data_IF_209826247525
#
_entry.id   IF_209826247525
#
_cell.length_a   1.000
_cell.length_b   1.000
_cell.length_c   1.000
_cell.angle_alpha   90.00
_cell.angle_beta   90.00
_cell.angle_gamma   90.00
#
_symmetry.space_group_name_H-M   'P 1'
#
loop_
_entity.id
_entity.type
_entity.pdbx_description
1 polymer ?
#
# COMPACT_ATOMS: atom_id res chain seq x y z
N UNK A 1 -4.09 -42.66 18.08
CA UNK A 1 -5.17 -43.72 17.17
C UNK A 1 -5.47 -44.36 18.28
N UNK A 2 -6.50 -44.53 19.06
CA UNK A 2 -7.29 -45.36 19.87
C UNK A 2 -8.60 -44.64 20.58
N UNK A 3 -9.39 -44.21 19.46
CA UNK A 3 -11.14 -43.96 19.89
C UNK A 3 -12.07 -44.98 20.57
N UNK A 4 -11.27 -46.69 20.30
CA UNK A 4 -12.58 -47.45 20.69
C UNK A 4 -12.02 -47.66 22.22
N UNK A 5 -10.64 -47.17 22.75
CA UNK A 5 -10.46 -47.29 23.78
C UNK A 5 -10.82 -46.32 25.15
N UNK A 6 -11.89 -45.38 24.51
CA UNK A 6 -12.49 -44.15 24.79
C UNK A 6 -13.85 -45.05 25.16
N UNK A 7 -14.65 -45.83 24.55
CA UNK A 7 -16.01 -46.50 24.64
C UNK A 7 -16.02 -47.15 25.78
N UNK A 8 -17.32 -46.63 26.85
CA UNK A 8 -17.15 -47.29 28.21
C UNK A 8 -17.62 -48.63 27.94
N UNK A 9 -17.40 -49.76 28.86
CA UNK A 9 -17.83 -51.25 29.04
C UNK A 9 -19.03 -51.59 28.75
N UNK A 10 -19.67 -52.70 27.80
CA UNK A 10 -20.51 -52.72 27.39
C UNK A 10 -21.22 -51.44 26.53
N UNK A 11 -20.65 -51.10 25.43
CA UNK A 11 -21.11 -49.44 24.85
C UNK A 11 -21.28 -50.14 23.46
N UNK A 12 -21.25 -51.18 23.09
CA UNK A 12 -21.61 -51.64 21.83
C UNK A 12 -22.18 -53.03 22.19
N UNK A 13 -23.50 -53.20 21.02
CA UNK A 13 -24.78 -53.78 21.41
C UNK A 13 -24.68 -54.64 20.44
N UNK A 14 -23.84 -54.51 18.74
CA UNK A 14 -23.89 -55.17 18.18
C UNK A 14 -22.47 -54.46 16.74
N UNK A 15 -22.58 -55.55 15.81
CA UNK A 15 -21.72 -55.08 14.85
C UNK A 15 -22.04 -53.41 14.17
N UNK A 16 -23.08 -53.24 13.97
CA UNK A 16 -23.68 -52.27 12.95
C UNK A 16 -23.53 -51.04 14.10
N UNK A 17 -23.64 -51.21 15.17
CA UNK A 17 -23.24 -49.95 16.12
C UNK A 17 -21.94 -49.77 16.11
N UNK A 18 -20.72 -50.61 16.37
CA UNK A 18 -19.24 -50.69 15.92
C UNK A 18 -18.89 -49.61 14.52
N UNK A 19 -20.04 -50.74 13.70
CA UNK A 19 -19.83 -49.42 12.56
C UNK A 19 -20.11 -48.20 12.42
N UNK A 20 -21.20 -48.02 13.06
CA UNK A 20 -21.88 -46.57 13.14
C UNK A 20 -20.91 -45.69 13.61
N UNK A 21 -20.44 -45.84 14.88
CA UNK A 21 -19.71 -45.46 15.73
C UNK A 21 -17.91 -45.29 14.86
N UNK A 22 -17.70 -46.73 14.41
CA UNK A 22 -16.48 -46.29 13.73
C UNK A 22 -16.67 -45.23 12.27
N UNK A 23 -17.40 -45.54 11.57
CA UNK A 23 -17.68 -44.26 10.48
C UNK A 23 -18.30 -42.68 11.47
N UNK A 24 -18.78 -42.60 12.11
CA UNK A 24 -18.86 -41.39 12.89
C UNK A 24 -17.51 -41.00 13.31
N UNK A 25 -16.63 -41.77 13.86
CA UNK A 25 -15.30 -41.06 14.45
C UNK A 25 -14.54 -40.89 13.18
N UNK A 26 -14.57 -41.60 12.21
CA UNK A 26 -13.91 -41.39 11.20
C UNK A 26 -14.25 -40.51 10.02
N UNK A 27 -15.51 -40.08 9.55
CA UNK A 27 -16.19 -39.21 8.93
C UNK A 27 -16.51 -38.07 9.61
N UNK A 28 -16.51 -37.75 11.41
CA UNK A 28 -16.24 -36.43 11.73
C UNK A 28 -15.35 -35.77 11.13
N UNK A 29 -14.01 -36.56 10.96
CA UNK A 29 -12.72 -36.54 10.53
C UNK A 29 -12.71 -35.57 9.34
N UNK A 30 -13.90 -36.12 8.50
CA UNK A 30 -13.70 -36.29 6.95
C UNK A 30 -13.80 -34.26 6.60
N UNK A 31 -12.59 -33.81 6.12
CA UNK A 31 -12.82 -32.10 6.08
C UNK A 31 -13.38 -31.90 4.97
N UNK A 32 -14.42 -31.36 5.58
CA UNK A 32 -15.72 -30.73 4.60
C UNK A 32 -15.17 -30.27 3.70
N UNK A 33 -15.61 -30.01 2.20
CA UNK A 33 -14.63 -29.56 1.03
C UNK A 33 -14.70 -27.91 1.27
N UNK A 34 -13.53 -27.58 1.01
CA UNK A 34 -13.41 -25.90 1.02
C UNK A 34 -14.07 -25.63 -0.47
N UNK A 35 -14.91 -24.32 -0.13
CA UNK A 35 -15.56 -24.15 -1.14
C UNK A 35 -15.17 -22.80 -1.46
N UNK A 36 -15.80 -22.43 -2.51
CA UNK A 36 -16.14 -20.64 -2.78
C UNK A 36 -15.84 -19.87 -1.98
N UNK A 37 -17.09 -20.22 -0.95
CA UNK A 37 -17.00 -19.16 0.40
C UNK A 37 -16.07 -19.23 0.96
N UNK A 38 -15.19 -20.31 1.22
CA UNK A 38 -13.86 -20.32 1.74
C UNK A 38 -12.92 -19.36 1.17
N UNK A 39 -12.73 -19.13 0.11
CA UNK A 39 -12.24 -18.32 -0.84
C UNK A 39 -12.82 -16.73 -0.44
N UNK A 40 -13.99 -16.51 -0.59
CA UNK A 40 -14.84 -15.64 -0.08
C UNK A 40 -14.57 -15.06 1.23
N UNK A 41 -14.59 -15.73 2.07
CA UNK A 41 -13.88 -15.10 3.80
C UNK A 41 -12.19 -14.46 3.54
N UNK A 42 -11.59 -15.05 2.67
CA UNK A 42 -10.12 -14.37 2.27
C UNK A 42 -9.98 -12.73 1.67
N UNK A 43 -10.15 -11.86 3.00
CA UNK A 43 -10.32 -10.84 2.65
C UNK A 43 -8.54 -9.83 2.82
N UNK A 44 -8.11 -8.65 1.57
CA UNK A 44 -6.84 -8.34 2.64
C UNK A 44 -7.26 -7.23 3.85
N UNK A 45 -6.67 -7.68 4.77
CA UNK A 45 -6.42 -6.56 5.57
C UNK A 45 -6.17 -5.30 5.33
N UNK A 46 -6.21 -3.71 6.54
CA UNK A 46 -6.03 -2.89 6.60
C UNK A 46 -4.46 -2.60 6.72
N UNK A 47 -3.55 -2.78 7.19
CA UNK A 47 -2.19 -3.14 7.90
C UNK A 47 -1.58 -4.17 6.45
N UNK A 48 -2.10 -5.40 5.77
CA UNK A 48 -1.63 -6.40 5.39
C UNK A 48 -0.98 -6.10 4.13
N UNK A 49 0.07 -6.57 4.08
CA UNK A 49 0.60 -6.33 2.53
C UNK A 49 0.19 -7.43 1.79
N UNK A 50 0.54 -6.91 0.04
CA UNK A 50 -0.58 -7.78 -0.90
C UNK A 50 0.27 -9.03 -0.99
N UNK A 51 1.46 -9.19 -0.51
CA UNK A 51 2.06 -10.63 -0.46
C UNK A 51 1.44 -11.81 0.39
N UNK A 52 1.35 -11.14 2.03
CA UNK A 52 0.55 -11.58 2.52
C UNK A 52 -0.47 -12.38 2.30
N UNK A 53 -1.56 -11.58 1.80
CA UNK A 53 -3.09 -11.64 1.39
C UNK A 53 -3.12 -12.55 0.23
N UNK A 54 -1.58 -13.01 -1.34
CA UNK A 54 -1.54 -13.84 -2.17
C UNK A 54 -1.20 -14.71 -1.52
N UNK A 55 -0.55 -14.57 -0.48
CA UNK A 55 -0.12 -16.02 0.37
C UNK A 55 -0.89 -17.06 0.89
N UNK A 56 -1.69 -16.64 1.63
CA UNK A 56 -3.13 -16.56 2.44
C UNK A 56 -4.16 -17.49 1.27
N UNK A 57 -4.68 -16.18 0.06
CA UNK A 57 -5.26 -16.59 -0.65
C UNK A 57 -5.23 -18.10 -1.66
N UNK A 58 -3.80 -17.68 -2.26
CA UNK A 58 -3.02 -18.69 -3.11
C UNK A 58 -3.13 -20.57 -2.20
N UNK A 59 -2.72 -20.24 -1.15
CA UNK A 59 -2.85 -21.51 -0.24
C UNK A 59 -4.54 -21.92 -0.53
N UNK A 60 -5.78 -21.05 -0.04
CA UNK A 60 -6.87 -21.62 0.61
C UNK A 60 -6.89 -22.45 -1.30
N UNK A 61 -7.29 -21.43 -2.42
CA UNK A 61 -7.52 -21.93 -3.91
C UNK A 61 -6.74 -23.40 -4.02
N UNK A 62 -5.89 -23.64 -4.08
CA UNK A 62 -5.29 -25.06 -4.22
C UNK A 62 -6.02 -25.74 -3.26
N UNK A 63 -6.84 -26.12 -2.58
CA UNK A 63 -7.72 -26.97 -1.90
C UNK A 63 -9.27 -26.98 -2.24
N UNK A 64 -9.47 -25.64 -2.77
CA UNK A 64 -10.66 -25.27 -3.55
C UNK A 64 -11.00 -25.73 -4.91
N UNK A 65 -11.89 -26.29 -5.17
CA UNK A 65 -12.32 -27.28 -6.52
C UNK A 65 -13.45 -26.44 -7.37
N UNK A 66 -13.13 -25.22 -7.66
CA UNK A 66 -13.47 -24.01 -8.72
C UNK A 66 -12.96 -23.89 -9.72
N UNK A 67 -13.75 -23.23 -10.89
CA UNK A 67 -13.44 -22.39 -11.93
C UNK A 67 -12.11 -21.36 -11.82
N UNK A 68 -11.30 -21.51 -12.85
CA UNK A 68 -10.15 -20.19 -12.57
C UNK A 68 -10.41 -18.84 -12.09
N UNK A 69 -11.75 -18.43 -13.23
CA UNK A 69 -12.52 -17.56 -13.40
C UNK A 69 -13.07 -17.38 -11.90
N UNK A 70 -13.24 -18.16 -11.54
CA UNK A 70 -13.99 -17.88 -10.26
C UNK A 70 -12.95 -17.48 -8.89
N UNK A 71 -12.05 -17.97 -9.28
CA UNK A 71 -10.74 -17.81 -8.47
C UNK A 71 -9.89 -16.39 -8.49
N UNK A 72 -9.96 -15.76 -10.00
CA UNK A 72 -9.41 -14.68 -9.93
C UNK A 72 -10.95 -13.95 -9.65
N UNK A 73 -11.83 -13.77 -10.22
CA UNK A 73 -13.17 -13.13 -9.33
C UNK A 73 -12.64 -12.74 -7.71
N UNK A 74 -12.90 -13.80 -7.12
CA UNK A 74 -12.76 -13.48 -5.74
C UNK A 74 -10.98 -13.14 -5.01
N UNK A 75 -10.20 -13.58 -6.10
CA UNK A 75 -8.83 -12.56 -5.87
C UNK A 75 -8.96 -11.33 -6.04
N UNK A 76 -9.46 -10.72 -6.90
CA UNK A 76 -9.89 -9.36 -7.30
C UNK A 76 -10.22 -8.81 -6.30
N UNK A 77 -11.95 -9.63 -5.94
CA UNK A 77 -12.88 -8.58 -4.78
C UNK A 77 -12.82 -8.53 -3.41
N UNK A 78 -11.15 -9.94 -3.18
CA UNK A 78 -10.95 -9.50 -1.68
C UNK A 78 -9.18 -8.81 -1.72
N UNK A 79 -9.40 -8.25 -2.73
CA UNK A 79 -7.85 -7.14 -2.37
C UNK A 79 -8.90 -5.12 -1.41
N UNK A 80 -8.12 -5.46 -1.07
CA UNK A 80 -8.35 -4.10 -0.39
C UNK A 80 -8.88 -2.64 -1.16
N UNK A 81 -9.81 -2.23 -1.34
CA UNK A 81 -10.41 -0.88 -2.57
C UNK A 81 -9.75 0.19 -1.89
N UNK A 82 -9.18 1.05 -1.37
CA UNK A 82 -8.07 1.39 -1.44
C UNK A 82 -6.86 1.85 -1.66
N UNK A 83 -6.46 0.68 -1.87
CA UNK A 83 -4.70 -0.06 -1.84
C UNK A 83 -4.89 0.42 -3.53
N UNK A 84 -3.27 0.80 -4.09
CA UNK A 84 -3.13 1.37 -5.21
C UNK A 84 -2.69 0.39 -5.81
N UNK A 85 -2.59 -1.12 -5.50
CA UNK A 85 -2.43 -2.11 -6.33
C UNK A 85 -4.16 -1.97 -6.48
N UNK A 86 -5.22 -2.34 -6.19
CA UNK A 86 -6.26 -2.58 -6.33
C UNK A 86 -7.32 -1.51 -7.68
N UNK A 87 -6.36 -0.32 -7.34
CA UNK A 87 -6.85 0.93 -8.36
C UNK A 87 -5.80 0.20 -9.54
N UNK A 88 -5.00 -0.23 -9.62
CA UNK A 88 -4.03 -0.54 -10.83
C UNK A 88 -4.63 -1.59 -11.38
N UNK A 89 -5.53 -2.31 -10.68
CA UNK A 89 -6.17 -3.60 -11.26
C UNK A 89 -7.67 -3.18 -11.98
N UNK A 90 -8.08 -2.29 -11.51
CA UNK A 90 -9.33 -1.54 -11.70
C UNK A 90 -9.13 -0.84 -13.02
N UNK A 91 -7.63 -0.55 -13.40
CA UNK A 91 -7.61 0.03 -14.46
C UNK A 91 -7.08 -1.12 -15.92
N UNK A 92 -6.12 -1.49 -15.53
CA UNK A 92 -6.03 -2.70 -16.63
C UNK A 92 -6.20 -3.78 -15.63
N UNK A 93 -7.54 -4.53 -15.77
CA UNK A 93 -8.31 -5.88 -15.49
C UNK A 93 -7.49 -6.95 -16.07
N UNK A 94 -6.68 -7.79 -15.56
CA UNK A 94 -6.39 -9.24 -15.65
C UNK A 94 -7.73 -10.09 -15.79
N UNK A 95 -7.11 -11.27 -17.01
CA UNK A 95 -8.21 -11.90 -17.46
C UNK A 95 -7.58 -13.24 -17.07
N UNK A 96 -6.61 -13.71 -16.82
CA UNK A 96 -6.00 -14.99 -16.12
C UNK A 96 -5.70 -14.83 -14.88
N UNK A 97 -5.54 -15.84 -14.17
CA UNK A 97 -4.67 -15.79 -12.52
C UNK A 97 -3.05 -15.32 -13.13
N UNK A 98 -2.50 -15.65 -14.41
CA UNK A 98 -1.34 -15.99 -14.41
C UNK A 98 -0.84 -14.22 -14.57
N UNK A 99 -2.01 -13.16 -15.21
CA UNK A 99 -1.80 -11.90 -15.83
C UNK A 99 -1.83 -11.17 -14.34
N UNK A 100 -2.28 -11.69 -13.48
CA UNK A 100 -2.95 -11.12 -11.78
C UNK A 100 -1.83 -11.17 -11.27
N UNK A 101 -1.35 -11.88 -11.12
CA UNK A 101 0.41 -12.75 -10.10
C UNK A 101 1.16 -12.13 -10.47
N UNK A 102 1.39 -12.01 -12.23
CA UNK A 102 2.68 -11.72 -12.56
C UNK A 102 2.45 -9.76 -12.57
N UNK A 103 1.68 -9.52 -12.50
CA UNK A 103 1.22 -7.91 -11.69
C UNK A 103 1.26 -7.28 -10.88
N UNK A 104 0.98 -8.25 -10.17
CA UNK A 104 1.32 -8.08 -8.23
C UNK A 104 2.28 -8.75 -8.63
N UNK A 105 2.86 -9.70 -8.40
CA UNK A 105 4.53 -9.87 -8.28
C UNK A 105 5.50 -8.84 -8.50
N UNK A 106 5.19 -7.71 -9.49
CA UNK A 106 6.01 -6.55 -10.02
C UNK A 106 5.36 -5.38 -8.99
N UNK A 107 4.03 -5.17 -8.28
CA UNK A 107 3.74 -4.04 -7.44
C UNK A 107 4.64 -4.72 -6.33
N UNK A 108 4.43 -5.98 -6.04
CA UNK A 108 4.95 -6.56 -4.54
C UNK A 108 6.64 -5.69 -4.84
N UNK A 109 7.56 -5.79 -5.47
CA UNK A 109 8.66 -5.81 -6.06
C UNK A 109 9.25 -4.36 -5.95
N UNK A 110 8.17 -3.27 -6.18
CA UNK A 110 7.97 -1.96 -6.05
C UNK A 110 7.68 -1.52 -5.00
N UNK A 111 6.68 -1.88 -4.27
CA UNK A 111 6.82 -1.73 -2.69
C UNK A 111 7.20 -1.82 -2.03
N UNK A 112 8.37 -3.01 -2.24
CA UNK A 112 9.77 -3.40 -1.18
C UNK A 112 10.44 -2.75 -1.19
N UNK A 113 10.97 -2.04 -2.40
CA UNK A 113 11.80 -1.00 -3.29
C UNK A 113 11.50 0.44 -2.57
N UNK A 114 10.49 0.88 -2.51
CA UNK A 114 10.24 1.99 -1.81
C UNK A 114 10.27 1.99 -0.68
N UNK A 115 9.66 0.94 0.39
CA UNK A 115 10.45 0.36 1.91
C UNK A 115 11.66 0.85 1.85
N UNK A 116 12.10 -0.06 1.39
CA UNK A 116 13.57 0.28 1.63
C UNK A 116 14.62 1.35 1.60
N UNK A 117 14.06 2.20 0.51
CA UNK A 117 14.26 3.84 0.04
C UNK A 117 13.72 4.26 1.43
N UNK A 118 12.86 4.58 1.79
CA UNK A 118 12.19 5.14 2.98
C UNK A 118 13.21 5.04 4.38
N UNK A 119 13.47 3.85 4.61
CA UNK A 119 14.54 3.28 5.87
C UNK A 119 15.24 3.51 5.92
N UNK A 120 15.93 4.02 4.72
CA UNK A 120 17.48 4.33 3.91
C UNK A 120 17.76 5.97 4.35
N UNK A 121 16.35 6.31 4.14
CA UNK A 121 16.51 7.75 3.98
C UNK A 121 16.29 8.78 5.24
N UNK A 122 17.44 9.44 6.05
CA UNK A 122 17.71 9.95 7.29
C UNK A 122 16.32 11.02 7.65
N UNK A 123 15.45 10.72 8.52
CA UNK A 123 14.76 11.48 9.14
C UNK A 123 15.16 12.65 9.31
N UNK A 124 14.60 13.31 8.24
CA UNK A 124 15.21 14.61 8.16
C UNK A 124 15.07 15.45 7.36
N UNK A 125 13.55 15.61 6.49
CA UNK A 125 13.02 16.61 5.80
C UNK A 125 11.77 16.42 5.46
N UNK A 126 10.73 16.72 6.19
CA UNK A 126 9.49 16.38 5.49
C UNK A 126 9.30 18.33 5.18
N UNK A 127 9.03 18.52 4.39
CA UNK A 127 7.97 19.29 3.91
C UNK A 127 8.40 19.26 2.34
N UNK A 128 6.85 19.57 1.72
CA UNK A 128 7.11 20.04 0.59
C UNK A 128 6.97 19.01 -0.36
N UNK A 129 5.35 18.20 -0.61
CA UNK A 129 5.39 17.92 -1.85
C UNK A 129 3.50 18.37 -2.14
N UNK A 130 3.56 19.65 -2.45
CA UNK A 130 2.71 20.60 -2.76
C UNK A 130 2.58 20.22 -4.38
N UNK A 131 1.27 19.63 -4.65
CA UNK A 131 0.10 19.05 -5.88
C UNK A 131 0.18 20.18 -6.51
N UNK A 132 -0.11 20.23 -7.93
CA UNK A 132 -0.16 21.06 -9.12
C UNK A 132 -1.59 22.13 -8.99
N UNK A 133 -2.10 23.14 -9.48
CA UNK A 133 -3.23 23.51 -10.25
C UNK A 133 -2.71 25.14 -11.28
N UNK A 134 -2.72 25.07 -12.65
CA UNK A 134 -2.82 26.14 -12.92
C UNK A 134 -4.70 26.30 -13.52
N UNK A 135 -4.83 27.91 -13.33
CA UNK A 135 -5.95 28.46 -14.36
C UNK A 135 -6.21 29.97 -14.22
N UNK A 136 -6.38 30.29 -15.28
CA UNK A 136 -6.60 31.37 -15.43
C UNK A 136 -7.00 32.48 -15.82
N UNK A 137 -6.84 33.65 -16.52
CA UNK A 137 -7.12 34.84 -16.68
C UNK A 137 -8.33 35.59 -15.71
N UNK A 138 -7.98 37.07 -15.95
CA UNK A 138 -8.78 37.56 -16.41
C UNK A 138 -9.00 39.15 -16.25
N UNK A 139 -8.16 40.45 -16.54
CA UNK A 139 -8.79 41.62 -16.98
C UNK A 139 -8.99 42.44 -15.51
N UNK A 140 -9.18 43.92 -15.59
CA UNK A 140 -8.73 45.17 -16.43
C UNK A 140 -8.35 46.01 -16.17
N UNK A 141 -7.66 46.97 -16.46
CA UNK A 141 -7.76 48.44 -16.48
C UNK A 141 -7.13 49.29 -15.19
N UNK A 142 -5.90 50.35 -15.95
CA UNK A 142 -5.84 52.18 -15.90
C UNK A 142 -5.36 52.62 -14.29
N UNK A 143 -4.22 53.26 -15.14
CA UNK A 143 -4.05 54.77 -14.13
C UNK A 143 -2.52 55.21 -14.04
N UNK A 144 -2.29 55.36 -15.29
CA UNK A 144 -1.23 56.14 -15.15
C UNK A 144 -1.47 57.34 -13.99
N UNK A 145 -0.10 58.03 -13.33
CA UNK A 145 0.01 59.45 -13.47
C UNK A 145 0.46 59.51 -11.80
N UNK A 146 1.36 59.81 -11.49
CA UNK A 146 2.26 60.76 -11.06
C UNK A 146 2.23 62.00 -9.98
N UNK A 147 3.02 61.69 -9.14
CA UNK A 147 3.55 62.98 -8.57
C UNK A 147 4.07 62.83 -6.46
N UNK A 148 5.20 62.73 -6.56
CA UNK A 148 6.16 63.31 -5.39
C UNK A 148 5.71 63.24 -3.84
N UNK A 149 6.68 62.98 -3.03
CA UNK A 149 6.98 63.32 -1.79
C UNK A 149 6.18 63.18 -0.41
N UNK A 150 6.17 62.35 0.51
CA UNK A 150 6.39 62.50 1.93
C UNK A 150 6.77 61.21 2.47
N UNK A 151 8.27 61.11 2.88
CA UNK A 151 8.12 59.44 3.56
C UNK A 151 7.74 60.37 5.03
N UNK A 152 7.24 59.28 5.13
CA UNK A 152 6.24 59.20 6.74
C UNK A 152 7.11 57.42 7.33
N UNK A 153 8.13 57.76 8.48
CA UNK A 153 8.48 57.07 8.88
C UNK A 153 7.40 55.86 9.29
N UNK A 154 7.83 54.58 9.49
CA UNK A 154 7.21 53.33 9.50
C UNK A 154 8.28 52.09 9.90
N UNK A 155 8.09 51.79 10.87
CA UNK A 155 9.08 50.35 11.48
C UNK A 155 8.87 49.24 10.70
N UNK A 156 9.72 48.39 10.20
CA UNK A 156 9.19 47.23 9.09
C UNK A 156 8.80 46.38 10.06
N UNK A 157 8.27 44.98 9.12
CA UNK A 157 7.28 43.78 9.94
C UNK A 157 8.83 43.08 9.86
N UNK A 158 8.81 42.21 11.07
CA UNK A 158 9.74 41.29 11.30
C UNK A 158 9.75 40.31 10.29
N UNK A 159 10.04 40.28 8.94
CA UNK A 159 10.40 38.97 8.33
C UNK A 159 11.34 38.53 8.18
N UNK A 160 11.39 37.07 8.44
CA UNK A 160 12.74 36.43 8.61
C UNK A 160 13.37 36.55 6.92
N UNK A 161 14.51 36.81 6.90
CA UNK A 161 15.58 37.56 5.76
C UNK A 161 15.84 35.99 5.11
N UNK A 162 15.73 36.10 3.76
CA UNK A 162 15.19 34.63 2.84
C UNK A 162 16.47 34.85 1.43
N UNK A 163 17.15 35.88 1.84
CA UNK A 163 17.87 36.35 0.71
C UNK A 163 19.57 36.94 0.99
N UNK A 164 20.44 36.66 0.76
CA UNK A 164 22.00 37.28 0.54
C UNK A 164 21.84 38.10 -1.09
N UNK A 165 22.21 38.94 -0.90
CA UNK A 165 22.78 40.02 -1.99
C UNK A 165 23.95 39.06 -3.06
N UNK A 166 23.56 38.63 -4.03
CA UNK A 166 24.75 37.68 -4.50
C UNK A 166 26.24 38.43 -4.82
N UNK A 167 27.26 38.13 -4.31
CA UNK A 167 28.55 38.68 -4.75
C UNK A 167 28.66 39.69 -5.91
N UNK A 168 29.01 40.22 -6.35
CA UNK A 168 29.23 41.18 -7.20
C UNK A 168 31.02 40.57 -8.66
N UNK A 169 31.33 39.89 -7.40
CA UNK A 169 32.88 38.87 -7.54
C UNK A 169 32.97 37.76 -7.34
N UNK A 170 33.43 37.06 -7.95
CA UNK A 170 33.89 35.36 -7.67
C UNK A 170 34.79 35.47 -6.14
N UNK A 171 34.23 34.34 -5.50
CA UNK A 171 34.60 34.02 -4.18
C UNK A 171 36.94 34.32 -4.16
N UNK A 172 37.36 34.31 -5.01
CA UNK A 172 38.57 33.79 -5.54
C UNK A 172 39.28 35.18 -5.31
N UNK A 173 38.40 36.14 -5.77
CA UNK A 173 38.63 36.98 -5.92
C UNK A 173 38.92 38.09 -4.79
N UNK A 174 38.02 37.87 -3.76
CA UNK A 174 37.74 38.74 -2.49
C UNK A 174 38.77 38.11 -1.26
N UNK A 175 39.40 36.82 -1.56
CA UNK A 175 40.30 35.86 -0.84
C UNK A 175 41.62 36.34 -1.38
N UNK A 176 41.93 37.02 -2.48
CA UNK A 176 43.15 37.35 -2.84
C UNK A 176 43.28 39.03 -2.66
N UNK A 177 42.48 39.91 -2.39
CA UNK A 177 42.53 41.04 -1.59
C UNK A 177 42.75 41.45 -0.62
N UNK A 178 42.33 40.14 0.59
CA UNK A 178 42.60 40.12 1.81
C UNK A 178 43.64 39.78 2.17
N UNK A 179 44.86 39.38 1.49
CA UNK A 179 46.28 38.72 0.86
C UNK A 179 47.02 39.83 1.38
N UNK A 180 46.78 40.60 0.32
CA UNK A 180 47.74 42.20 0.40
C UNK A 180 47.54 42.98 1.07
N UNK A 181 47.12 42.73 2.06
CA UNK A 181 46.81 44.24 3.31
C UNK A 181 47.15 43.85 4.76
N UNK A 182 48.03 42.46 4.60
CA UNK A 182 48.46 42.06 6.22
C UNK A 182 50.49 41.45 5.74
#
# INVERSE_FOLDING_TARGET
MTWYKNLAPGSIDSWSDLCARFRAHFTSSKHHPKTEATLELIVQGDTESLRSYLERFTKAAVEVKTEESMKLYLLDRGLRRDSDFAKAVGIEEPKTLDAFLEKAQKYIAYEEKQKAFDVRRPKGNERSKGYEREEAETSRRAGERKREDKIKEAKPPRGKFTGYTPLNAPRERIFAEVSQES
#
